data_IF_300962443421
#
_entry.id   IF_300962443421
#
_cell.length_a   1.000
_cell.length_b   1.000
_cell.length_c   1.000
_cell.angle_alpha   90.00
_cell.angle_beta   90.00
_cell.angle_gamma   90.00
#
_symmetry.space_group_name_H-M   'P 1'
#
loop_
_entity.id
_entity.type
_entity.pdbx_description
1 polymer ?
#
# COMPACT_ATOMS: atom_id res chain seq x y z
N UNK A 1 51.16 -10.03 -34.34
CA UNK A 1 50.51 -10.36 -32.92
C UNK A 1 49.26 -10.19 -32.16
N UNK A 2 48.73 -10.64 -32.27
CA UNK A 2 47.10 -10.30 -31.48
C UNK A 2 47.11 -10.88 -30.06
N UNK A 3 47.37 -9.61 -29.27
CA UNK A 3 48.15 -10.02 -28.22
C UNK A 3 45.58 -9.79 -27.47
N UNK A 4 45.59 -11.10 -26.90
CA UNK A 4 43.85 -11.26 -26.77
C UNK A 4 44.07 -11.20 -25.25
N UNK A 5 43.45 -9.73 -24.67
CA UNK A 5 43.31 -9.14 -23.62
C UNK A 5 41.66 -10.16 -23.13
N UNK A 6 42.12 -11.26 -22.12
CA UNK A 6 41.69 -12.21 -21.48
C UNK A 6 40.49 -11.10 -20.26
N UNK A 7 39.44 -10.68 -20.02
CA UNK A 7 38.83 -10.14 -19.01
C UNK A 7 38.68 -11.26 -17.74
N UNK A 8 39.21 -11.41 -16.86
CA UNK A 8 39.06 -12.17 -16.31
C UNK A 8 38.42 -11.65 -14.92
N UNK A 9 36.93 -11.70 -14.17
CA UNK A 9 36.51 -11.28 -13.01
C UNK A 9 37.31 -11.59 -11.89
N UNK A 10 37.42 -11.47 -11.35
CA UNK A 10 38.53 -11.51 -10.26
C UNK A 10 37.05 -11.83 -9.21
N UNK A 11 37.67 -13.01 -8.72
CA UNK A 11 36.15 -13.96 -7.56
C UNK A 11 36.39 -13.67 -6.40
N UNK A 12 37.21 -12.12 -5.94
CA UNK A 12 37.35 -11.41 -4.57
C UNK A 12 36.20 -10.88 -4.21
N UNK A 13 35.12 -10.25 -4.43
CA UNK A 13 34.32 -10.13 -4.14
C UNK A 13 34.49 -8.43 -3.51
N UNK A 14 35.60 -7.75 -4.03
CA UNK A 14 35.96 -6.34 -3.97
C UNK A 14 35.80 -5.03 -5.26
N UNK A 15 34.24 -4.59 -5.19
CA UNK A 15 34.00 -4.30 -6.58
C UNK A 15 34.69 -2.82 -6.81
N UNK A 16 35.92 -2.49 -7.68
CA UNK A 16 36.26 -1.51 -8.07
C UNK A 16 35.14 -0.37 -8.41
N UNK A 17 35.67 1.05 -8.96
CA UNK A 17 34.67 1.73 -8.86
C UNK A 17 33.54 2.10 -10.61
N UNK A 18 33.57 0.76 -11.24
CA UNK A 18 32.93 0.75 -12.50
C UNK A 18 32.22 -0.25 -12.41
N UNK A 19 31.33 -0.80 -11.20
CA UNK A 19 30.57 -1.63 -11.39
C UNK A 19 28.81 -0.77 -11.20
N UNK A 20 28.41 -1.36 -12.02
CA UNK A 20 26.88 -0.56 -11.83
C UNK A 20 26.33 -1.41 -11.05
N UNK A 21 25.16 -1.14 -10.06
CA UNK A 21 24.66 -1.94 -9.08
C UNK A 21 24.18 -3.37 -9.73
N UNK A 22 24.16 -4.13 -9.06
CA UNK A 22 23.19 -5.65 -10.13
C UNK A 22 21.54 -5.12 -10.32
N UNK A 23 21.16 -5.67 -11.10
CA UNK A 23 19.89 -5.24 -11.85
C UNK A 23 19.28 -6.24 -9.99
N UNK A 24 17.84 -5.60 -9.59
CA UNK A 24 17.38 -5.86 -8.68
C UNK A 24 16.42 -7.27 -8.69
N UNK A 25 16.93 -7.91 -7.94
CA UNK A 25 16.62 -9.94 -8.05
C UNK A 25 14.70 -9.82 -8.24
N UNK A 26 14.67 -10.68 -9.78
CA UNK A 26 13.01 -10.80 -9.91
C UNK A 26 12.49 -11.31 -8.74
N UNK A 27 11.47 -10.29 -8.77
CA UNK A 27 10.33 -10.68 -7.38
C UNK A 27 9.75 -11.74 -7.19
N UNK A 28 9.62 -12.85 -8.34
CA UNK A 28 8.97 -14.41 -8.15
C UNK A 28 10.07 -14.82 -8.80
N UNK A 29 11.42 -14.85 -9.11
CA UNK A 29 12.16 -16.01 -9.49
C UNK A 29 12.07 -17.43 -9.28
N UNK A 30 11.44 -17.77 -8.56
CA UNK A 30 10.84 -19.28 -7.98
C UNK A 30 9.26 -19.37 -8.53
N UNK A 31 8.63 -19.02 -8.63
CA UNK A 31 7.36 -18.86 -8.87
C UNK A 31 6.58 -18.82 -7.77
N UNK A 32 5.19 -18.85 -7.85
CA UNK A 32 4.26 -18.22 -6.61
C UNK A 32 3.63 -19.78 -6.58
N UNK A 33 3.31 -20.03 -5.34
CA UNK A 33 2.48 -21.27 -5.18
C UNK A 33 0.92 -21.39 -5.91
N UNK A 34 0.30 -22.06 -6.00
CA UNK A 34 -0.99 -22.37 -6.48
C UNK A 34 -2.11 -21.28 -6.05
N UNK A 35 -2.93 -20.70 -6.43
CA UNK A 35 -4.14 -19.22 -5.86
C UNK A 35 -3.12 -18.55 -5.41
N UNK A 36 -1.38 -17.88 -5.77
CA UNK A 36 -0.94 -16.55 -5.90
C UNK A 36 -0.59 -16.39 -7.50
N UNK A 37 -0.53 -15.07 -7.75
CA UNK A 37 0.34 -14.18 -8.95
C UNK A 37 1.43 -13.39 -8.65
N UNK A 38 2.58 -13.71 -9.36
CA UNK A 38 3.44 -12.66 -8.94
C UNK A 38 3.21 -11.12 -9.26
N UNK A 39 3.57 -10.38 -7.98
CA UNK A 39 3.50 -8.42 -8.04
C UNK A 39 4.52 -8.69 -7.64
N UNK A 40 4.39 -6.60 -7.99
CA UNK A 40 5.77 -6.03 -7.51
C UNK A 40 6.54 -6.02 -6.17
N UNK A 41 5.78 -6.72 -5.57
CA UNK A 41 6.37 -6.80 -3.98
C UNK A 41 6.44 -8.66 -3.46
N UNK A 42 6.13 -9.13 -4.57
CA UNK A 42 6.35 -10.56 -4.64
C UNK A 42 4.98 -11.35 -4.78
N UNK A 43 4.97 -12.99 -3.98
CA UNK A 43 3.84 -12.97 -4.30
C UNK A 43 2.56 -12.84 -3.60
N UNK A 44 1.52 -12.92 -4.41
CA UNK A 44 -0.38 -12.07 -3.38
C UNK A 44 -1.31 -13.16 -3.76
N UNK A 45 -1.92 -13.38 -3.19
CA UNK A 45 -3.06 -14.07 -3.17
C UNK A 45 -3.79 -13.94 -4.60
N UNK A 46 -4.04 -14.23 -5.65
CA UNK A 46 -4.86 -14.13 -6.41
C UNK A 46 -6.53 -14.31 -6.10
N UNK A 47 -7.32 -13.74 -5.90
CA UNK A 47 -8.86 -13.55 -5.56
C UNK A 47 -9.70 -14.05 -6.91
N UNK A 48 -10.18 -15.51 -6.85
CA UNK A 48 -11.14 -15.91 -7.72
C UNK A 48 -12.03 -14.79 -7.72
N UNK A 49 -12.16 -14.09 -9.16
CA UNK A 49 -13.10 -12.77 -9.11
C UNK A 49 -14.82 -14.07 -9.22
N UNK A 50 -15.05 -14.11 -8.16
CA UNK A 50 -16.88 -14.66 -8.37
C UNK A 50 -17.36 -13.82 -8.45
N UNK A 51 -17.59 -13.54 -9.34
CA UNK A 51 -19.35 -12.91 -9.47
C UNK A 51 -20.15 -13.58 -8.67
N UNK A 52 -20.47 -12.78 -7.07
CA UNK A 52 -20.83 -13.49 -5.99
C UNK A 52 -22.33 -14.15 -6.32
N UNK A 53 -22.12 -15.17 -6.63
CA UNK A 53 -23.06 -16.14 -7.01
C UNK A 53 -23.54 -16.91 -5.42
N UNK A 54 -24.17 -16.81 -4.67
CA UNK A 54 -25.68 -17.06 -4.11
C UNK A 54 -25.97 -16.09 -2.74
N UNK A 55 -26.66 -14.90 -3.23
CA UNK A 55 -28.48 -15.05 -2.26
C UNK A 55 -29.19 -15.62 -3.36
N UNK A 56 -29.80 -17.45 -3.73
CA UNK A 56 -30.72 -17.60 -4.47
C UNK A 56 -31.97 -16.52 -3.71
N UNK A 57 -32.28 -15.29 -4.32
CA UNK A 57 -34.06 -14.74 -4.17
C UNK A 57 -34.49 -15.29 -5.77
N UNK A 58 -35.55 -15.58 -5.38
CA UNK A 58 -36.59 -16.54 -6.27
C UNK A 58 -37.20 -15.13 -7.00
N UNK A 59 -37.24 -15.47 -8.89
CA UNK A 59 -36.87 -15.19 -9.64
C UNK A 59 -37.77 -13.38 -9.96
N UNK A 60 -37.21 -12.55 -10.22
CA UNK A 60 -37.86 -11.35 -11.28
C UNK A 60 -36.69 -10.80 -12.11
N UNK A 61 -37.38 -10.44 -13.25
CA UNK A 61 -36.75 -10.45 -14.23
C UNK A 61 -35.65 -9.36 -14.78
N UNK A 62 -34.21 -9.21 -15.19
CA UNK A 62 -33.32 -8.49 -15.96
C UNK A 62 -34.12 -6.93 -16.31
N UNK A 63 -33.50 -5.87 -15.37
CA UNK A 63 -33.35 -4.31 -16.55
C UNK A 63 -32.00 -4.22 -15.64
N UNK A 64 -30.81 -4.10 -16.85
CA UNK A 64 -29.32 -3.96 -16.62
C UNK A 64 -29.32 -2.69 -16.73
N UNK A 65 -28.86 -2.45 -15.51
CA UNK A 65 -28.53 -1.14 -15.00
C UNK A 65 -28.52 -1.14 -13.45
N UNK A 66 -29.07 -2.15 -12.40
CA UNK A 66 -29.22 -1.68 -11.08
C UNK A 66 -27.70 -3.07 -10.82
N UNK A 67 -27.24 -3.37 -11.02
CA UNK A 67 -25.76 -3.82 -10.47
C UNK A 67 -24.32 -3.07 -9.94
N UNK A 68 -24.00 -1.76 -10.52
CA UNK A 68 -23.47 -0.80 -10.17
C UNK A 68 -23.74 0.18 -9.06
N UNK A 69 -25.10 0.01 -8.35
CA UNK A 69 -25.49 1.26 -7.36
C UNK A 69 -25.48 -0.06 -6.15
N UNK A 70 -25.82 -0.70 -6.24
CA UNK A 70 -25.76 -2.12 -5.09
C UNK A 70 -24.46 -2.19 -4.31
N UNK A 71 -23.50 -2.04 -5.47
CA UNK A 71 -21.65 -2.36 -4.90
C UNK A 71 -21.58 -1.25 -4.49
N UNK A 72 -21.64 0.00 -4.66
CA UNK A 72 -21.15 1.37 -4.32
C UNK A 72 -21.94 1.44 -3.08
N UNK A 73 -23.03 1.44 -2.96
CA UNK A 73 -24.06 1.48 -1.40
C UNK A 73 -23.22 0.48 -1.02
N UNK A 74 -23.07 -1.12 -0.90
CA UNK A 74 -22.27 -2.31 0.08
C UNK A 74 -21.05 -1.17 0.34
N UNK A 75 -20.02 -0.36 -0.83
CA UNK A 75 -18.83 -0.22 -0.33
C UNK A 75 -18.48 0.86 0.52
N UNK A 76 -19.69 2.00 0.29
CA UNK A 76 -19.98 2.69 1.05
C UNK A 76 -20.13 2.70 2.02
N UNK A 77 -21.35 1.58 2.90
CA UNK A 77 -20.95 1.05 4.05
C UNK A 77 -20.05 0.77 4.96
N UNK A 78 -19.18 0.19 4.15
CA UNK A 78 -17.62 -0.85 5.06
C UNK A 78 -16.96 0.06 5.67
N UNK A 79 -16.64 -0.38 7.01
CA UNK A 79 -15.88 0.38 8.20
C UNK A 79 -14.56 0.65 7.25
N UNK A 80 -13.45 1.24 8.40
CA UNK A 80 -12.64 1.65 7.67
C UNK A 80 -11.30 1.14 7.36
N UNK A 81 -11.42 0.03 8.21
CA UNK A 81 -10.72 -1.28 8.45
C UNK A 81 -10.88 -2.08 6.62
N UNK A 82 -12.11 -2.32 6.56
CA UNK A 82 -12.23 -3.15 5.63
C UNK A 82 -12.07 -2.02 4.27
N UNK A 83 -12.41 -1.16 4.09
CA UNK A 83 -11.87 0.02 2.71
C UNK A 83 -10.24 -0.16 2.57
N UNK A 84 -9.91 0.09 4.11
CA UNK A 84 -8.27 -0.17 4.09
C UNK A 84 -7.99 -1.78 3.39
N UNK A 85 -8.17 -2.23 4.02
CA UNK A 85 -8.02 -4.04 3.69
C UNK A 85 -7.87 -4.32 1.93
N UNK A 86 -9.06 -4.11 1.64
CA UNK A 86 -9.75 -4.24 0.10
C UNK A 86 -8.77 -3.48 -0.84
N UNK A 87 -8.31 -1.95 -0.33
CA UNK A 87 -7.71 -1.60 -0.83
C UNK A 87 -6.48 -2.19 -1.72
N UNK A 88 -5.70 -2.28 -0.28
CA UNK A 88 -4.70 -3.27 -0.19
C UNK A 88 -4.43 -4.75 -0.91
N UNK A 89 -5.75 -5.36 -0.99
CA UNK A 89 -5.62 -6.18 -1.85
C UNK A 89 -5.84 -6.42 -3.30
N UNK A 90 -6.74 -4.79 -4.11
CA UNK A 90 -6.41 -4.39 -5.08
C UNK A 90 -5.59 -3.97 -5.70
N UNK A 91 -4.62 -3.41 -5.03
CA UNK A 91 -3.59 -3.41 -5.20
C UNK A 91 -1.93 -4.37 -5.08
N UNK A 92 -2.66 -5.88 -4.96
CA UNK A 92 -1.83 -7.26 -4.79
C UNK A 92 -0.83 -6.99 -3.99
N UNK A 93 -0.97 -6.59 -3.07
CA UNK A 93 0.12 -6.70 -1.86
C UNK A 93 0.24 -8.36 -1.65
N UNK A 94 1.54 -8.66 -1.20
CA UNK A 94 1.62 -9.84 -0.58
C UNK A 94 0.96 -10.06 0.80
N UNK A 95 0.38 -11.51 1.53
CA UNK A 95 -0.37 -11.51 2.67
C UNK A 95 0.65 -10.87 3.78
N UNK A 96 1.86 -10.90 3.89
CA UNK A 96 2.56 -10.16 4.81
C UNK A 96 3.20 -9.10 5.12
N UNK A 97 2.20 -7.91 4.08
CA UNK A 97 1.51 -6.55 3.72
C UNK A 97 0.08 -6.51 4.35
N UNK A 98 -0.76 -7.09 3.82
CA UNK A 98 -2.19 -7.17 3.82
C UNK A 98 -2.36 -7.15 5.78
N UNK A 99 -1.74 -8.47 6.20
CA UNK A 99 -2.10 -8.43 7.54
C UNK A 99 -1.62 -6.65 8.43
N UNK A 100 -1.31 -5.99 8.02
CA UNK A 100 -0.94 -4.56 8.31
C UNK A 100 -2.13 -3.34 7.54
N UNK A 101 -3.19 -4.14 7.10
CA UNK A 101 -3.63 -3.27 6.23
C UNK A 101 -4.94 -2.89 7.29
N UNK A 102 -4.96 -2.84 8.70
CA UNK A 102 -5.92 -2.48 9.38
C UNK A 102 -5.44 -1.30 9.87
N UNK A 103 -6.00 -0.10 10.53
CA UNK A 103 -5.55 0.96 11.12
C UNK A 103 -4.90 0.37 12.97
N UNK A 104 -5.23 0.14 13.16
CA UNK A 104 -4.87 -1.09 14.23
C UNK A 104 -3.10 -1.59 13.96
N UNK A 105 -3.02 -2.24 12.87
CA UNK A 105 -1.92 -3.14 12.62
C UNK A 105 -1.09 -2.07 11.96
N UNK A 106 -1.47 -1.16 11.55
CA UNK A 106 -0.32 -0.26 10.57
C UNK A 106 -0.11 0.83 11.62
N UNK A 107 0.81 0.72 12.35
CA UNK A 107 1.74 1.49 13.02
C UNK A 107 2.76 1.63 12.75
N UNK A 108 4.04 3.12 13.30
CA UNK A 108 4.85 3.32 13.49
C UNK A 108 5.79 2.32 13.45
N UNK A 109 5.93 1.62 14.25
CA UNK A 109 6.54 -0.06 15.05
C UNK A 109 6.86 -1.04 13.65
N UNK A 110 5.48 -0.95 13.10
CA UNK A 110 5.25 -1.94 11.94
C UNK A 110 5.98 -1.29 10.32
N UNK A 111 5.96 -0.28 10.34
CA UNK A 111 6.62 0.54 9.32
C UNK A 111 8.12 0.98 9.64
N UNK A 112 8.66 0.90 10.76
CA UNK A 112 10.24 0.76 11.05
C UNK A 112 10.52 -0.85 11.26
N UNK A 113 9.92 -1.54 11.42
CA UNK A 113 10.12 -2.80 11.21
C UNK A 113 10.74 -3.28 9.76
N UNK A 114 9.44 -2.60 8.93
CA UNK A 114 9.36 -2.93 7.51
C UNK A 114 10.79 -2.27 6.89
N UNK A 115 11.46 -1.29 7.52
CA UNK A 115 12.02 0.02 7.07
C UNK A 115 13.68 -1.14 7.24
N UNK A 116 13.89 -1.29 8.58
CA UNK A 116 14.69 -2.14 9.21
C UNK A 116 14.95 -3.83 8.85
N UNK A 117 13.98 -3.72 7.61
CA UNK A 117 13.69 -5.52 7.41
C UNK A 117 13.95 -6.28 8.52
N UNK A 118 13.03 -6.29 9.33
CA UNK A 118 12.88 -7.42 10.81
C UNK A 118 11.84 -7.39 9.91
N UNK A 119 10.74 -6.81 9.43
CA UNK A 119 9.41 -7.25 9.28
C UNK A 119 9.77 -8.03 7.17
N UNK A 120 9.09 -9.25 6.78
CA UNK A 120 8.89 -9.64 5.48
C UNK A 120 7.84 -9.24 4.77
N UNK A 121 7.13 -8.26 5.20
CA UNK A 121 6.90 -7.02 4.57
C UNK A 121 7.63 -5.87 4.00
N UNK A 122 8.18 -5.99 2.75
CA UNK A 122 8.74 -4.34 2.11
C UNK A 122 8.78 -3.40 2.69
N UNK A 123 9.33 -2.58 2.59
CA UNK A 123 9.37 -0.86 3.14
C UNK A 123 8.82 -0.24 1.48
N UNK A 124 9.16 -0.82 0.39
CA UNK A 124 8.26 -0.19 -1.15
C UNK A 124 7.13 -0.31 -1.18
N UNK A 125 5.84 -1.32 -0.14
CA UNK A 125 4.76 -1.43 -0.32
C UNK A 125 4.29 -0.38 0.67
N UNK A 126 4.71 0.10 1.23
CA UNK A 126 4.33 1.25 2.69
C UNK A 126 3.77 2.52 1.57
N UNK A 127 4.18 2.99 0.05
CA UNK A 127 3.43 3.84 -0.44
C UNK A 127 2.26 3.41 -0.76
N UNK A 128 1.76 2.35 -1.37
CA UNK A 128 0.88 1.42 -1.55
C UNK A 128 -0.27 1.43 0.06
N UNK A 129 0.41 0.75 0.82
CA UNK A 129 -0.55 1.31 2.31
C UNK A 129 -0.48 2.04 2.46
N UNK A 130 0.05 3.49 2.49
CA UNK A 130 -0.19 4.95 3.17
C UNK A 130 -1.74 5.11 2.06
N UNK A 131 -1.13 5.37 0.61
CA UNK A 131 -2.20 5.15 -0.18
C UNK A 131 -3.52 4.72 0.04
N UNK A 132 -3.61 3.65 0.49
CA UNK A 132 -4.78 3.12 0.75
C UNK A 132 -5.58 3.29 2.09
N UNK A 133 -4.77 3.60 3.16
CA UNK A 133 -5.40 4.37 4.34
C UNK A 133 -6.20 5.66 3.97
N UNK A 134 -5.08 6.54 3.19
CA UNK A 134 -6.08 7.50 2.91
C UNK A 134 -6.81 7.64 1.91
N UNK A 135 -7.18 7.11 0.82
CA UNK A 135 -7.97 6.28 -0.04
C UNK A 135 -7.99 7.28 -1.27
N UNK A 136 -6.83 7.47 -1.51
CA UNK A 136 -6.57 7.99 -2.62
C UNK A 136 -6.81 9.66 -2.28
N UNK A 137 -6.61 10.38 -1.08
CA UNK A 137 -7.19 11.73 -0.92
C UNK A 137 -6.43 12.75 0.20
N UNK A 138 -6.34 14.36 -0.41
CA UNK A 138 -5.29 15.10 0.27
C UNK A 138 -6.25 15.29 1.83
N UNK A 139 -5.44 15.14 2.91
CA UNK A 139 -5.69 15.43 4.05
C UNK A 139 -4.42 16.25 5.03
N UNK A 140 -3.61 16.89 3.95
CA UNK A 140 -2.79 18.03 4.12
C UNK A 140 -3.60 19.23 5.35
N UNK A 141 -4.84 19.33 5.38
CA UNK A 141 -5.14 20.29 6.30
C UNK A 141 -5.71 19.75 7.52
N UNK A 142 -5.79 18.23 7.80
CA UNK A 142 -5.79 17.76 8.96
C UNK A 142 -4.94 17.32 9.14
N UNK A 143 -3.77 17.13 8.74
CA UNK A 143 -2.14 16.65 9.08
C UNK A 143 -1.70 18.33 9.92
N UNK A 144 -1.81 19.53 9.04
CA UNK A 144 -1.04 20.35 9.64
C UNK A 144 -1.70 21.09 10.55
N UNK A 145 -3.08 20.75 11.18
CA UNK A 145 -3.81 21.35 12.45
C UNK A 145 -3.20 19.99 13.84
N UNK A 146 -2.57 18.91 13.00
CA UNK A 146 -2.27 17.68 13.77
C UNK A 146 -0.59 17.58 14.31
N UNK A 147 0.08 19.15 13.65
CA UNK A 147 1.40 18.99 13.99
C UNK A 147 2.62 18.15 12.98
N UNK A 148 1.84 17.51 12.14
CA UNK A 148 2.50 16.46 11.22
C UNK A 148 3.66 17.37 10.30
N UNK A 149 3.64 18.80 10.39
CA UNK A 149 4.67 19.46 9.84
C UNK A 149 5.38 20.21 10.74
N UNK A 150 5.11 20.17 11.97
CA UNK A 150 5.93 20.44 13.17
C UNK A 150 6.90 19.48 13.64
N UNK A 151 7.43 18.68 12.60
CA UNK A 151 8.49 17.26 12.90
C UNK A 151 9.93 18.17 12.62
N UNK A 152 11.10 17.95 12.66
CA UNK A 152 12.41 18.15 12.39
C UNK A 152 12.31 17.67 10.84
N UNK A 153 11.88 17.48 10.16
CA UNK A 153 12.07 17.29 8.45
C UNK A 153 10.62 18.56 8.12
N UNK A 154 10.05 19.13 9.07
CA UNK A 154 9.32 20.23 8.89
C UNK A 154 8.09 19.93 8.11
N UNK A 155 7.70 21.11 7.06
CA UNK A 155 6.15 20.95 5.95
C UNK A 155 6.76 19.70 5.07
N UNK A 156 7.96 19.29 4.78
CA UNK A 156 8.19 17.79 3.64
C UNK A 156 7.30 16.78 4.33
N UNK A 157 6.83 16.55 5.50
CA UNK A 157 6.00 15.31 6.52
C UNK A 157 4.50 15.19 5.83
N UNK A 158 4.08 16.34 5.47
CA UNK A 158 2.83 16.92 4.86
C UNK A 158 2.43 16.22 3.25
N UNK A 159 3.87 15.93 2.49
CA UNK A 159 3.99 14.85 1.40
C UNK A 159 2.93 13.61 1.74
N UNK A 160 3.08 13.16 3.15
CA UNK A 160 2.45 11.90 3.33
C UNK A 160 1.05 12.06 3.58
N UNK A 161 0.22 13.44 3.44
CA UNK A 161 -1.17 13.36 3.63
C UNK A 161 -1.76 13.42 2.61
N UNK A 162 -1.00 13.56 1.25
CA UNK A 162 -1.49 14.39 0.18
C UNK A 162 -1.36 12.92 -0.55
N UNK A 163 -2.60 12.26 -0.60
CA UNK A 163 -1.98 10.72 -1.40
C UNK A 163 -2.82 10.53 -2.54
N UNK A 164 -3.07 11.72 -3.39
CA UNK A 164 -4.16 11.87 -4.53
C UNK A 164 -3.00 11.13 -5.66
N UNK A 165 -3.39 9.99 -6.35
CA UNK A 165 -2.88 9.77 -7.72
C UNK A 165 -2.12 10.33 -8.21
N UNK A 166 -0.40 9.88 -8.80
CA UNK A 166 0.33 10.80 -9.67
C UNK A 166 1.23 11.72 -8.49
N UNK A 167 1.42 11.57 -7.47
CA UNK A 167 2.06 11.60 -6.81
C UNK A 167 2.73 11.09 -5.98
N UNK A 168 3.62 10.25 -6.40
CA UNK A 168 4.41 9.00 -5.40
C UNK A 168 5.87 9.51 -4.98
N UNK A 169 5.21 9.63 -3.45
CA UNK A 169 6.47 9.85 -2.59
C UNK A 169 7.38 9.08 -2.63
N UNK A 170 9.19 9.14 -2.83
CA UNK A 170 10.06 8.21 -2.52
C UNK A 170 10.25 7.83 -0.75
N UNK A 171 10.18 6.83 -0.13
CA UNK A 171 9.90 6.84 1.37
C UNK A 171 11.40 6.46 1.44
N UNK A 172 12.14 7.34 1.81
CA UNK A 172 14.00 7.12 2.08
C UNK A 172 13.96 6.98 3.42
N UNK A 173 15.20 7.64 3.57
CA UNK A 173 15.49 7.19 5.32
C UNK A 173 15.72 9.12 5.35
N UNK A 174 15.35 10.17 4.58
CA UNK A 174 15.08 11.29 4.77
C UNK A 174 13.49 12.15 5.81
N UNK A 175 12.84 10.71 5.10
CA UNK A 175 11.44 10.80 6.08
C UNK A 175 10.87 10.27 7.72
N UNK A 176 12.14 9.86 8.01
CA UNK A 176 12.28 9.03 9.42
C UNK A 176 11.39 9.66 10.48
N UNK A 177 11.82 10.84 10.40
CA UNK A 177 11.43 12.10 10.91
C UNK A 177 9.92 12.24 11.23
N UNK A 178 9.50 11.88 10.01
CA UNK A 178 7.97 11.96 9.74
C UNK A 178 6.87 11.21 10.19
N UNK A 179 7.44 10.02 10.39
CA UNK A 179 6.89 8.71 10.98
C UNK A 179 6.75 9.00 12.35
N UNK A 180 7.58 10.22 13.37
CA UNK A 180 7.19 10.34 14.98
C UNK A 180 5.63 11.12 14.90
N UNK A 181 5.09 11.52 13.87
CA UNK A 181 3.45 11.58 13.73
C UNK A 181 2.84 10.79 12.93
N UNK A 182 3.12 9.59 12.76
CA UNK A 182 2.31 8.65 11.86
C UNK A 182 1.09 8.43 12.42
N UNK A 183 1.03 8.02 13.78
CA UNK A 183 -0.71 8.15 14.65
C UNK A 183 -1.06 9.27 14.34
N UNK A 184 -0.99 10.34 14.42
CA UNK A 184 -1.56 12.20 14.05
C UNK A 184 -2.13 11.58 12.44
N UNK A 185 -1.17 11.24 11.40
CA UNK A 185 -1.28 11.46 9.87
C UNK A 185 -2.82 9.86 9.68
N UNK A 186 -2.21 8.76 10.48
CA UNK A 186 -3.46 7.91 10.45
C UNK A 186 -4.88 8.53 10.98
N UNK A 187 -4.66 8.88 12.24
CA UNK A 187 -6.10 9.60 12.77
C UNK A 187 -6.58 10.51 11.94
N UNK A 188 -6.14 11.28 11.36
CA UNK A 188 -6.57 12.00 10.26
C UNK A 188 -7.22 11.17 8.70
N UNK A 189 -6.66 10.50 8.05
CA UNK A 189 -7.17 9.11 7.60
C UNK A 189 -8.65 8.14 7.99
N UNK A 190 -8.41 7.64 9.66
CA UNK A 190 -9.08 7.01 9.89
C UNK A 190 -10.52 8.03 10.18
N UNK A 191 -10.48 9.33 10.87
CA UNK A 191 -11.53 9.91 11.18
C UNK A 191 -12.73 10.34 10.14
N UNK A 192 -11.63 10.54 8.36
CA UNK A 192 -12.20 10.87 6.91
C UNK A 192 -13.23 9.82 6.97
N UNK A 193 -12.83 9.09 6.91
CA UNK A 193 -13.42 7.60 6.89
C UNK A 193 -14.69 7.22 7.28
N UNK A 194 -14.32 7.25 8.59
CA UNK A 194 -15.70 6.99 9.82
C UNK A 194 -16.80 8.49 9.44
N UNK A 195 -16.13 9.48 9.47
CA UNK A 195 -17.51 10.77 8.96
C UNK A 195 -17.94 10.33 7.88
N UNK A 196 -17.20 9.67 7.03
CA UNK A 196 -17.88 9.35 5.20
C UNK A 196 -18.88 8.11 5.45
N UNK A 197 -18.64 7.00 6.35
CA UNK A 197 -19.51 6.24 6.61
C UNK A 197 -20.28 6.06 7.48
N UNK A 198 -20.03 7.29 8.29
CA UNK A 198 -21.75 7.76 8.80
C UNK A 198 -22.68 8.22 7.97
N UNK A 199 -21.88 9.75 7.25
CA UNK A 199 -23.10 10.10 6.71
C UNK A 199 -23.60 9.30 5.35
N UNK A 200 -23.19 7.91 5.00
CA UNK A 200 -23.61 6.83 3.61
C UNK A 200 -24.65 6.48 4.87
N UNK A 201 -24.47 5.56 6.45
CA UNK A 201 -25.22 5.12 6.72
C UNK A 201 -26.56 6.21 7.38
N UNK A 202 -26.79 7.38 7.61
CA UNK A 202 -27.53 8.75 7.80
C UNK A 202 -28.49 9.18 6.59
N UNK A 203 -27.63 8.78 5.06
CA UNK A 203 -28.68 9.24 3.66
C UNK A 203 -29.30 7.57 3.45
N UNK A 204 -29.47 6.65 4.05
CA UNK A 204 -30.20 5.54 3.82
C UNK A 204 -31.27 5.27 4.61
#
# INVERSE_FOLDING_TARGET
MRTTWVDACFAAGICGPSCAPPPPAPVCAGGCGGGYGCGQYGCYRLRARVASSKTLRIAKPEREGEESEGEEERRSLQTPDEKFMACCQDRNLPDTCISKCTFSTYTRAALQNMYFRADPCPMQAAADMQFCAAQGRDHRQCCARNGVGSTLAGEKCLTFCNQVPGNVTQLDMSYIACYDRFESMKGCFWHDLTRRQQRALSAK
#
